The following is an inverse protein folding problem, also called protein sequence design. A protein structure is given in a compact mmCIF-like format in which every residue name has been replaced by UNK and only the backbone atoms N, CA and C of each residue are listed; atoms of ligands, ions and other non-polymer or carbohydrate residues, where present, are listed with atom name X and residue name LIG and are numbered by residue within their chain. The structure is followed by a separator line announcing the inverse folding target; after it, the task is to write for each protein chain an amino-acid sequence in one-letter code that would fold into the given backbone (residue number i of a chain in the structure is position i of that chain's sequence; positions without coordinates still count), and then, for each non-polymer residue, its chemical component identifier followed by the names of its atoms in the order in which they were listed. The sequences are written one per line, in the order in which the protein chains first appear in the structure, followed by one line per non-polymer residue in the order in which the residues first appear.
data_IF_327649899405
#
_entry.id   IF_327649899405
#
_cell.length_a   1.000
_cell.length_b   1.000
_cell.length_c   1.000
_cell.angle_alpha   90.00
_cell.angle_beta   90.00
_cell.angle_gamma   90.00
#
_symmetry.space_group_name_H-M   'P 1'
#
loop_
_entity.id
_entity.type
_entity.pdbx_description
1 polymer ?
#
# COMPACT_ATOMS: atom_id res chain seq x y z
N UNK A 1 -3.73 3.68 5.71
CA UNK A 1 -2.47 2.55 5.70
C UNK A 1 -2.87 1.28 5.99
N UNK A 2 -3.24 0.25 5.52
CA UNK A 2 -3.77 -1.38 5.69
C UNK A 2 -2.71 -2.32 5.61
N UNK A 3 -2.09 -2.97 6.93
CA UNK A 3 -1.36 -4.25 7.35
C UNK A 3 -1.91 -5.41 7.00
N UNK A 4 -0.83 -6.10 6.63
CA UNK A 4 -1.23 -7.00 5.29
C UNK A 4 -0.47 -8.32 6.19
N UNK A 5 0.02 -8.06 7.35
CA UNK A 5 1.09 -9.45 8.17
C UNK A 5 0.10 -10.72 8.08
N UNK A 6 -1.39 -10.89 8.18
CA UNK A 6 -1.99 -12.13 8.11
C UNK A 6 -2.59 -12.42 7.31
N UNK A 7 -2.56 -12.10 6.15
CA UNK A 7 -2.83 -12.24 4.71
C UNK A 7 -2.03 -13.49 4.48
N UNK A 8 -2.10 -14.55 4.45
CA UNK A 8 -1.11 -15.59 3.24
C UNK A 8 -1.90 -15.71 2.00
N UNK A 9 -3.33 -15.90 1.59
CA UNK A 9 -3.55 -16.30 0.73
C UNK A 9 -4.19 -15.32 -0.11
N UNK A 10 -4.28 -14.28 -1.31
CA UNK A 10 -4.64 -13.93 -2.23
C UNK A 10 -5.80 -13.92 -3.49
N UNK A 11 -6.90 -14.43 -2.59
CA UNK A 11 -8.20 -14.39 -3.49
C UNK A 11 -8.34 -13.58 -4.44
N UNK A 12 -9.09 -13.76 -5.09
CA UNK A 12 -9.42 -13.17 -6.78
C UNK A 12 -10.11 -11.68 -6.06
N UNK A 13 -11.41 -11.86 -4.91
CA UNK A 13 -12.02 -11.17 -4.79
C UNK A 13 -11.16 -10.06 -3.76
N UNK A 14 -10.23 -10.27 -3.01
CA UNK A 14 -9.39 -9.64 -2.13
C UNK A 14 -8.59 -8.94 -2.95
N UNK A 15 -7.81 -9.08 -4.22
CA UNK A 15 -7.67 -8.36 -5.16
C UNK A 15 -7.87 -7.69 -5.59
N UNK A 16 -9.37 -7.70 -5.80
CA UNK A 16 -10.33 -7.19 -6.68
C UNK A 16 -10.93 -5.58 -5.07
N UNK A 17 -10.80 -6.11 -4.56
CA UNK A 17 -11.59 -5.09 -3.41
C UNK A 17 -9.94 -4.39 -3.38
N UNK A 18 -8.83 -4.61 -3.04
CA UNK A 18 -7.30 -3.89 -3.26
C UNK A 18 -7.22 -2.66 -4.44
N UNK A 19 -7.36 -3.14 -5.23
CA UNK A 19 -7.96 -2.31 -6.70
C UNK A 19 -8.50 -0.79 -6.16
N UNK A 20 -10.08 -1.59 -6.69
CA UNK A 20 -11.06 -0.67 -5.78
C UNK A 20 -10.90 0.54 -4.54
N UNK A 21 -10.27 0.24 -3.88
CA UNK A 21 -9.98 0.66 -2.30
C UNK A 21 -8.86 1.78 -3.16
N UNK A 22 -7.64 1.51 -3.54
CA UNK A 22 -6.81 2.05 -4.13
C UNK A 22 -7.65 3.13 -4.83
N UNK A 23 -8.15 2.77 -6.02
CA UNK A 23 -8.88 3.96 -6.50
C UNK A 23 -9.82 4.90 -6.02
N UNK A 24 -10.50 4.34 -5.09
CA UNK A 24 -11.27 5.15 -4.52
C UNK A 24 -10.41 6.30 -3.68
N UNK A 25 -9.33 5.88 -2.89
CA UNK A 25 -8.32 6.74 -2.43
C UNK A 25 -7.85 7.98 -3.00
N UNK A 26 -7.54 7.75 -4.22
CA UNK A 26 -6.64 7.78 -5.32
C UNK A 26 -7.95 9.33 -5.68
N UNK A 27 -9.16 9.48 -6.23
CA UNK A 27 -10.34 9.73 -6.74
C UNK A 27 -10.19 10.68 -5.77
N UNK A 28 -10.27 10.57 -4.23
CA UNK A 28 -10.49 11.55 -3.35
C UNK A 28 -9.29 11.83 -2.79
N UNK A 29 -9.00 12.18 -3.70
CA UNK A 29 -6.80 12.76 -3.60
C UNK A 29 -6.29 12.30 -2.18
N UNK A 30 -6.40 11.21 -1.83
CA UNK A 30 -6.02 10.65 -0.19
C UNK A 30 -5.10 9.59 -1.22
N UNK A 31 -3.93 9.00 -0.43
CA UNK A 31 -2.99 7.39 -0.94
C UNK A 31 -3.28 6.91 0.17
N UNK A 32 -3.04 5.77 -0.68
CA UNK A 32 -3.81 3.76 -0.31
C UNK A 32 -2.10 3.22 -0.14
N UNK A 33 -1.80 2.92 0.88
CA UNK A 33 -0.60 2.05 1.19
C UNK A 33 -0.75 1.14 2.01
N UNK A 34 -0.03 0.02 1.92
CA UNK A 34 0.08 -1.65 1.80
C UNK A 34 1.23 -1.88 2.68
N UNK A 35 0.82 -2.61 3.85
CA UNK A 35 2.23 -2.97 4.92
C UNK A 35 2.21 -3.98 5.13
N UNK A 36 3.48 -4.63 5.47
CA UNK A 36 3.51 -6.13 6.01
C UNK A 36 3.10 -6.96 4.44
N UNK A 37 3.77 -6.81 3.55
CA UNK A 37 3.11 -7.59 2.21
C UNK A 37 4.15 -8.75 2.47
N UNK A 38 3.79 -10.03 2.45
CA UNK A 38 4.35 -10.89 2.50
C UNK A 38 4.68 -11.61 1.07
N UNK A 39 6.14 -11.73 0.41
CA UNK A 39 6.77 -12.36 -0.64
C UNK A 39 5.96 -12.94 -1.88
N UNK A 40 5.22 -13.71 -1.19
CA UNK A 40 3.84 -14.77 -1.97
C UNK A 40 2.91 -13.66 -2.54
N UNK A 41 2.43 -12.96 -1.57
CA UNK A 41 1.35 -11.48 -1.94
C UNK A 41 1.66 -10.92 -2.75
N UNK A 42 3.09 -10.49 -2.65
CA UNK A 42 3.76 -9.61 -3.91
C UNK A 42 4.09 -9.85 -4.81
N UNK A 43 4.43 -11.07 -5.02
CA UNK A 43 4.22 -11.59 -6.58
C UNK A 43 3.32 -11.59 -7.02
N UNK A 44 1.91 -11.99 -6.49
CA UNK A 44 0.40 -12.02 -7.26
C UNK A 44 0.46 -10.77 -7.17
N UNK A 45 0.53 -9.53 -6.60
CA UNK A 45 0.18 -8.60 -6.88
C UNK A 45 0.63 -7.39 -8.17
N UNK A 46 2.10 -7.79 -8.18
CA UNK A 46 3.23 -7.87 -9.40
C UNK A 46 2.41 -8.51 -10.71
N UNK A 47 2.53 -10.07 -10.43
CA UNK A 47 1.44 -10.53 -11.76
C UNK A 47 0.21 -10.18 -12.25
N UNK A 48 -0.77 -9.63 -11.32
CA UNK A 48 -1.96 -9.53 -11.54
C UNK A 48 -1.85 -7.64 -11.97
N UNK A 49 -0.94 -7.05 -11.92
CA UNK A 49 -0.69 -5.59 -12.66
C UNK A 49 -1.34 -4.95 -11.22
N UNK A 50 -1.93 -5.19 -9.88
CA UNK A 50 -2.78 -4.56 -9.01
C UNK A 50 -1.01 -3.91 -8.56
N UNK A 51 -0.11 -4.19 -8.15
CA UNK A 51 1.19 -3.41 -7.55
C UNK A 51 1.48 -2.09 -8.37
N UNK A 52 1.15 -1.97 -9.70
CA UNK A 52 1.44 -0.97 -10.76
C UNK A 52 -0.14 0.21 -10.44
N UNK A 53 -1.12 -0.51 -10.34
CA UNK A 53 -2.46 0.87 -9.59
C UNK A 53 -2.37 1.08 -8.19
N UNK A 54 -1.63 0.59 -7.58
CA UNK A 54 -1.63 1.09 -6.35
C UNK A 54 -0.66 1.93 -5.95
N UNK A 55 0.53 1.73 -6.43
CA UNK A 55 1.99 2.19 -6.82
C UNK A 55 2.72 1.77 -5.99
N UNK A 56 3.88 1.18 -6.91
CA UNK A 56 5.31 0.14 -6.42
C UNK A 56 5.58 1.35 -4.68
N UNK A 57 5.43 2.37 -5.00
CA UNK A 57 6.39 3.20 -3.58
C UNK A 57 5.42 3.72 -2.39
N UNK A 58 3.85 2.58 -2.76
CA UNK A 58 2.58 2.49 -1.44
C UNK A 58 2.90 0.99 -0.83
N UNK A 59 3.72 0.04 -1.46
CA UNK A 59 3.96 -1.28 -0.77
C UNK A 59 4.78 -1.31 -0.37
N UNK A 60 4.58 -1.72 0.76
CA UNK A 60 6.12 -1.95 1.88
C UNK A 60 6.12 -3.68 2.35
N UNK A 61 6.67 -3.99 1.97
CA UNK A 61 6.87 -5.84 2.04
C UNK A 61 6.95 -6.22 3.88
N UNK A 62 6.94 -6.92 4.13
CA UNK A 62 7.20 -7.34 5.30
C UNK A 62 8.88 -7.20 5.52
N UNK A 63 9.16 -6.88 7.03
CA UNK A 63 10.57 -6.46 7.51
C UNK A 63 10.45 -7.22 8.58
N UNK A 64 11.92 -7.46 8.79
CA UNK A 64 12.22 -8.37 10.04
C UNK A 64 12.02 -7.30 11.20
N UNK A 65 11.84 -7.06 12.03
CA UNK A 65 11.25 -6.19 13.16
C UNK A 65 9.68 -5.84 13.34
N UNK A 66 9.12 -5.88 14.60
CA UNK A 66 7.97 -5.42 14.87
C UNK A 66 7.55 -3.90 14.90
N UNK A 67 6.89 -4.13 13.64
CA UNK A 67 6.81 -2.01 12.97
C UNK A 67 7.52 -1.60 11.99
N UNK A 68 8.90 -2.46 11.63
CA UNK A 68 9.83 -1.27 10.83
C UNK A 68 9.05 -1.11 9.47
N UNK A 69 8.07 -2.04 8.96
CA UNK A 69 7.07 -1.62 7.53
C UNK A 69 6.02 -0.65 7.65
N UNK A 70 5.69 -0.36 8.78
CA UNK A 70 4.89 0.63 9.47
C UNK A 70 5.54 2.07 9.41
N UNK A 71 7.01 1.74 10.41
CA UNK A 71 7.36 3.17 10.48
C UNK A 71 8.05 3.75 9.02
N UNK A 72 8.39 2.87 8.38
CA UNK A 72 8.21 3.11 6.46
C UNK A 72 7.28 4.00 5.68
N UNK A 73 6.15 3.04 5.56
CA UNK A 73 4.95 3.85 5.39
C UNK A 73 4.58 4.89 5.89
N UNK A 74 4.26 5.47 7.45
CA UNK A 74 4.11 6.36 8.00
C UNK A 74 5.08 7.75 8.40
N UNK A 75 6.51 7.61 7.46
CA UNK A 75 7.43 8.24 7.19
C UNK A 75 7.07 8.66 5.53
N UNK A 76 6.34 7.97 4.24
CA UNK A 76 6.29 8.21 3.37
C UNK A 76 4.61 9.00 3.45
N UNK A 77 4.02 8.23 4.30
CA UNK A 77 2.62 9.37 4.34
C UNK A 77 2.38 10.88 4.91
N UNK A 78 3.67 11.06 5.74
CA UNK A 78 3.89 12.09 6.26
C UNK A 78 5.11 13.57 5.63
N UNK A 79 5.79 12.59 4.74
CA UNK A 79 6.37 13.44 3.42
C UNK A 79 5.64 13.66 2.63
N UNK A 80 4.21 12.68 1.88
CA UNK A 80 3.73 13.23 1.15
C UNK A 80 2.59 13.88 1.36
N UNK A 81 1.87 14.21 2.71
CA UNK A 81 1.24 15.16 3.54
C UNK A 81 2.00 16.34 3.74
N UNK A 82 3.10 16.99 3.91
CA UNK A 82 4.10 18.09 3.79
C UNK A 82 4.23 18.40 2.44
N UNK A 83 4.19 17.68 1.31
CA UNK A 83 4.25 18.09 0.00
C UNK A 83 2.83 18.55 -0.48
N UNK A 84 1.80 17.71 0.10
CA UNK A 84 0.71 17.89 -0.35
C UNK A 84 0.10 19.58 0.42
N UNK A 85 0.38 19.88 1.65
CA UNK A 85 0.33 20.95 2.60
C UNK A 85 0.93 22.37 1.40
N UNK A 86 2.08 22.02 1.05
CA UNK A 86 3.20 22.97 0.34
C UNK A 86 2.85 23.27 -0.79
N UNK A 87 1.77 22.78 -1.33
CA UNK A 87 1.01 22.40 -2.91
C UNK A 87 0.17 23.71 -2.77
N UNK A 88 -0.69 23.71 -1.23
CA UNK A 88 -1.77 23.89 -0.92
C UNK A 88 -1.87 25.82 -0.62
N UNK A 89 -0.14 26.20 -0.98
CA UNK A 89 -0.16 27.56 -0.14
C UNK A 89 0.37 28.45 -1.56
#
# INVERSE_FOLDING_TARGET
IWRLRSVQETHSTFLKQLSIYAKTAQAGGNRFMLEGVEASVMTTLEKTGVLDEIGRNNVFPEQPGLGAALDASWAEAQTWLKAKSADAK
#
